data_IF_002216108496
#
_entry.id   IF_002216108496
#
_cell.length_a   1.000
_cell.length_b   1.000
_cell.length_c   1.000
_cell.angle_alpha   90.00
_cell.angle_beta   90.00
_cell.angle_gamma   90.00
#
_symmetry.space_group_name_H-M   'P 1'
#
loop_
_entity.id
_entity.type
_entity.pdbx_description
1 polymer ?
#
# COMPACT_ATOMS: atom_id res chain seq x y z
N UNK A 1 24.67 -10.37 -64.82
CA UNK A 1 24.34 -9.15 -64.85
C UNK A 1 23.52 -9.20 -62.88
N UNK A 2 23.88 -8.03 -63.09
CA UNK A 2 23.67 -7.34 -61.51
C UNK A 2 22.16 -6.59 -61.64
N UNK A 3 21.33 -6.99 -60.59
CA UNK A 3 19.84 -6.46 -60.37
C UNK A 3 19.75 -6.62 -58.67
N UNK A 4 20.62 -5.59 -57.77
CA UNK A 4 20.38 -5.09 -56.39
C UNK A 4 18.86 -4.22 -56.35
N UNK A 5 18.35 -3.57 -55.26
CA UNK A 5 17.38 -2.36 -55.12
C UNK A 5 16.19 -2.91 -56.17
N UNK A 6 15.03 -2.74 -54.84
CA UNK A 6 14.54 -2.21 -53.92
C UNK A 6 13.55 -3.15 -53.41
N UNK A 7 13.94 -2.86 -51.66
CA UNK A 7 13.38 -2.90 -50.69
C UNK A 7 13.32 -1.70 -49.71
N UNK A 8 12.11 -0.90 -50.98
CA UNK A 8 11.55 0.20 -50.23
C UNK A 8 11.00 -0.32 -48.72
N UNK A 9 11.45 0.10 -47.78
CA UNK A 9 10.89 0.22 -46.63
C UNK A 9 9.68 0.84 -46.64
N UNK A 10 8.48 0.34 -46.71
CA UNK A 10 6.80 1.43 -46.14
C UNK A 10 7.46 1.49 -44.73
N UNK A 11 8.52 3.06 -44.65
CA UNK A 11 8.13 3.89 -43.18
C UNK A 11 7.16 4.71 -43.73
N UNK A 12 5.90 3.71 -43.16
CA UNK A 12 4.62 4.36 -42.94
C UNK A 12 4.91 5.43 -41.67
N UNK A 13 4.78 6.76 -42.30
CA UNK A 13 4.85 8.48 -41.65
C UNK A 13 3.23 7.75 -40.38
N UNK A 14 3.24 7.20 -40.03
CA UNK A 14 2.86 7.53 -38.19
C UNK A 14 2.75 8.54 -38.13
N UNK A 15 0.85 9.42 -38.45
CA UNK A 15 0.94 10.59 -37.90
C UNK A 15 1.38 10.31 -35.99
N UNK A 16 1.54 11.29 -35.35
CA UNK A 16 1.95 11.33 -34.25
C UNK A 16 2.09 13.38 -33.73
N UNK A 17 1.25 13.21 -32.60
CA UNK A 17 1.55 14.76 -31.89
C UNK A 17 3.40 14.79 -31.57
N UNK A 18 4.09 15.62 -31.81
CA UNK A 18 5.39 15.90 -31.79
C UNK A 18 4.94 16.71 -30.36
N UNK A 19 5.12 16.89 -29.30
CA UNK A 19 5.56 17.67 -27.76
C UNK A 19 6.62 16.89 -27.26
N UNK A 20 7.43 18.35 -27.04
CA UNK A 20 8.94 18.79 -26.77
C UNK A 20 9.67 17.11 -27.02
N UNK A 21 9.94 17.33 -28.68
CA UNK A 21 10.50 15.86 -29.07
C UNK A 21 9.85 14.38 -28.85
N UNK A 22 8.84 14.54 -28.23
CA UNK A 22 8.16 13.58 -28.02
C UNK A 22 7.15 12.94 -29.02
N UNK A 23 7.04 11.87 -29.73
CA UNK A 23 6.05 11.38 -30.56
C UNK A 23 4.95 10.61 -29.75
N UNK A 24 3.96 10.93 -29.92
CA UNK A 24 2.70 10.34 -29.36
C UNK A 24 1.47 10.21 -30.16
N UNK A 25 0.92 8.81 -30.06
CA UNK A 25 -0.39 8.32 -30.80
C UNK A 25 -1.36 9.11 -30.47
N UNK A 26 -2.49 9.34 -31.23
CA UNK A 26 -3.58 9.42 -31.12
C UNK A 26 -4.33 9.72 -30.68
N UNK A 27 -4.97 9.72 -29.23
CA UNK A 27 -5.70 9.86 -28.30
C UNK A 27 -4.91 9.31 -27.03
N UNK A 28 -3.40 9.28 -27.38
CA UNK A 28 -2.54 9.09 -25.85
C UNK A 28 -2.83 10.23 -24.98
N UNK A 29 -2.32 9.57 -23.86
CA UNK A 29 -2.55 10.25 -22.78
C UNK A 29 -1.56 10.38 -21.27
N UNK A 30 -0.92 11.83 -21.21
CA UNK A 30 0.49 11.68 -20.54
C UNK A 30 0.53 12.73 -19.30
N UNK A 31 1.22 12.36 -18.35
CA UNK A 31 1.08 13.85 -17.62
C UNK A 31 2.66 14.95 -18.11
N UNK A 32 2.11 15.79 -17.74
CA UNK A 32 3.77 16.79 -18.32
C UNK A 32 3.65 18.08 -16.98
N UNK A 33 4.84 18.66 -16.38
CA UNK A 33 5.48 19.40 -15.74
C UNK A 33 4.67 18.65 -14.42
N UNK A 34 4.46 17.21 -13.93
CA UNK A 34 4.03 16.88 -12.86
C UNK A 34 2.61 16.80 -12.66
N UNK A 35 1.92 17.73 -12.96
CA UNK A 35 0.53 17.88 -12.60
C UNK A 35 -0.55 18.08 -13.46
N UNK A 36 -0.36 17.71 -15.19
CA UNK A 36 -0.93 18.69 -16.64
C UNK A 36 -1.10 17.46 -17.20
N UNK A 37 -2.46 16.72 -17.19
CA UNK A 37 -2.60 15.74 -17.31
C UNK A 37 -3.57 16.07 -19.17
N UNK A 38 -2.10 15.57 -20.22
CA UNK A 38 -2.36 16.00 -21.79
C UNK A 38 -3.09 15.14 -22.50
N UNK A 39 -3.17 15.19 -23.52
CA UNK A 39 -4.06 14.12 -24.53
C UNK A 39 -3.37 14.64 -26.06
N UNK A 40 -3.12 13.80 -26.79
CA UNK A 40 -2.69 13.79 -28.00
C UNK A 40 -3.98 13.56 -29.12
N UNK A 41 -4.40 15.04 -29.87
CA UNK A 41 -5.97 15.05 -30.88
C UNK A 41 -5.48 14.39 -33.07
N UNK A 42 -4.85 13.68 -33.02
CA UNK A 42 -4.83 14.03 -34.79
C UNK A 42 -6.10 14.31 -35.38
N UNK A 43 -6.21 14.98 -36.05
CA UNK A 43 -6.89 15.01 -37.20
C UNK A 43 -6.62 15.19 -38.58
N UNK A 44 -7.47 15.14 -40.23
CA UNK A 44 -7.12 14.93 -41.11
C UNK A 44 -6.05 15.94 -41.80
N UNK A 45 -5.81 16.73 -41.20
CA UNK A 45 -4.54 18.08 -41.41
C UNK A 45 -3.52 18.03 -40.56
N UNK A 46 -3.72 18.06 -39.33
CA UNK A 46 -2.86 18.69 -38.02
C UNK A 46 -3.00 17.81 -36.70
N UNK A 47 -2.24 18.32 -35.82
CA UNK A 47 -2.89 17.50 -34.52
C UNK A 47 -2.39 18.40 -33.33
N UNK A 48 -2.99 17.91 -32.34
CA UNK A 48 -2.90 18.61 -30.92
C UNK A 48 -2.67 18.10 -29.63
N UNK A 49 -1.98 18.95 -28.88
CA UNK A 49 -1.16 18.39 -27.67
C UNK A 49 -2.13 19.08 -26.56
N UNK A 50 -3.21 18.85 -26.11
CA UNK A 50 -4.07 19.48 -25.27
C UNK A 50 -3.81 19.32 -23.71
N UNK A 51 -3.98 19.78 -22.97
CA UNK A 51 -4.18 19.87 -21.03
C UNK A 51 -6.37 19.55 -21.40
N UNK A 52 -6.24 18.73 -20.84
CA UNK A 52 -7.54 17.94 -20.78
C UNK A 52 -7.57 17.41 -19.32
N UNK A 53 -6.95 17.80 -18.29
CA UNK A 53 -7.39 17.99 -16.72
C UNK A 53 -5.58 18.23 -16.17
N UNK A 54 -5.95 17.71 -14.95
CA UNK A 54 -4.88 18.24 -14.36
C UNK A 54 -4.60 16.74 -13.22
N UNK A 55 -3.82 16.15 -12.72
CA UNK A 55 -3.54 14.92 -11.52
C UNK A 55 -2.83 15.81 -10.66
N UNK A 56 -3.53 15.31 -9.42
CA UNK A 56 -3.32 15.58 -7.86
C UNK A 56 -1.83 14.94 -7.55
N UNK A 57 -1.95 15.04 -6.70
CA UNK A 57 0.11 14.35 -5.68
C UNK A 57 0.04 12.82 -5.52
N UNK A 58 -1.52 12.63 -5.46
CA UNK A 58 -1.83 11.44 -5.26
C UNK A 58 -2.23 10.93 -6.46
N UNK A 59 -1.97 10.77 -7.44
CA UNK A 59 -2.45 10.50 -8.79
C UNK A 59 -3.70 11.01 -9.51
N UNK A 60 -4.42 11.31 -8.97
CA UNK A 60 -5.90 11.44 -9.14
C UNK A 60 -6.00 12.08 -10.27
N UNK A 61 -6.97 12.16 -11.43
CA UNK A 61 -7.00 13.06 -12.15
C UNK A 61 -7.95 13.64 -12.03
N UNK A 62 -8.27 15.00 -12.39
CA UNK A 62 -9.32 15.97 -12.22
C UNK A 62 -9.50 17.16 -13.42
N UNK A 63 -10.83 16.65 -13.94
CA UNK A 63 -11.57 17.82 -15.09
C UNK A 63 -10.77 19.47 -14.94
N UNK A 64 -10.53 19.64 -16.02
CA UNK A 64 -10.81 21.57 -15.78
C UNK A 64 -12.32 21.93 -15.33
N UNK A 65 -11.67 22.78 -15.08
CA UNK A 65 -13.47 22.90 -13.85
C UNK A 65 -13.22 22.58 -12.79
N UNK A 66 -12.70 20.77 -12.41
CA UNK A 66 -13.24 20.32 -11.32
C UNK A 66 -12.54 21.33 -10.08
N UNK A 67 -12.95 20.98 -8.62
CA UNK A 67 -12.06 21.28 -7.29
C UNK A 67 -12.51 19.81 -6.69
N UNK A 68 -11.07 19.10 -5.87
CA UNK A 68 -11.44 18.27 -5.10
C UNK A 68 -10.71 18.70 -3.68
N UNK A 69 -10.94 17.92 -2.90
CA UNK A 69 -10.28 18.23 -1.56
C UNK A 69 -9.35 16.80 -1.37
N UNK A 70 -7.85 17.05 -1.14
CA UNK A 70 -7.29 15.83 -0.71
C UNK A 70 -6.10 16.54 0.07
N UNK A 71 -5.65 15.92 1.02
CA UNK A 71 -4.62 16.54 2.30
C UNK A 71 -5.07 17.68 2.98
N UNK A 72 -6.44 17.93 2.69
CA UNK A 72 -7.13 19.43 3.50
C UNK A 72 -6.65 20.28 2.65
N UNK A 73 -6.55 20.16 1.63
CA UNK A 73 -6.00 21.15 0.52
C UNK A 73 -7.27 21.14 -0.20
N UNK A 74 -8.11 22.40 -0.67
CA UNK A 74 -8.85 21.89 -2.03
C UNK A 74 -7.76 22.75 -3.39
N UNK A 75 -7.80 21.55 -4.13
CA UNK A 75 -7.29 21.35 -5.49
C UNK A 75 -8.07 21.83 -6.41
N UNK A 76 -7.69 22.57 -7.21
CA UNK A 76 -8.72 23.17 -8.36
C UNK A 76 -7.65 23.18 -9.81
N UNK A 77 -8.07 22.47 -10.84
CA UNK A 77 -8.01 22.64 -12.04
C UNK A 77 -8.61 23.54 -12.98
N UNK A 78 -8.31 24.33 -13.23
CA UNK A 78 -9.06 25.76 -13.53
C UNK A 78 -7.97 26.19 -15.08
N UNK A 79 -9.39 26.68 -15.81
CA UNK A 79 -8.66 27.64 -17.46
C UNK A 79 -9.08 28.74 -16.87
N UNK A 80 -8.02 29.96 -16.98
CA UNK A 80 -7.96 31.00 -16.95
C UNK A 80 -8.70 31.85 -18.57
N UNK A 81 -9.64 33.14 -17.95
CA UNK A 81 -9.69 33.72 -19.34
C UNK A 81 -8.41 33.71 -20.70
N UNK A 82 -7.54 33.81 -19.93
CA UNK A 82 -6.48 33.81 -21.34
C UNK A 82 -6.06 32.34 -22.25
N UNK A 83 -7.16 31.56 -21.44
CA UNK A 83 -7.10 30.28 -21.56
C UNK A 83 -5.97 29.22 -21.34
N UNK A 84 -4.62 29.87 -20.64
CA UNK A 84 -4.14 29.32 -19.74
C UNK A 84 -5.05 28.03 -18.60
N UNK A 85 -4.42 26.86 -18.37
CA UNK A 85 -4.88 26.09 -17.41
C UNK A 85 -3.96 26.32 -16.40
N UNK A 86 -4.53 26.11 -15.63
CA UNK A 86 -3.95 26.04 -13.90
C UNK A 86 -4.22 25.61 -13.05
N UNK A 87 -3.03 25.23 -12.66
CA UNK A 87 -3.19 23.91 -11.28
C UNK A 87 -2.98 24.67 -9.78
N UNK A 88 -3.92 24.96 -9.12
CA UNK A 88 -4.22 25.35 -7.95
C UNK A 88 -4.18 25.11 -6.82
N UNK A 89 -3.46 24.97 -5.41
CA UNK A 89 -3.77 24.53 -3.89
C UNK A 89 -4.19 25.75 -3.81
N UNK A 90 -5.10 25.24 -2.40
CA UNK A 90 -5.80 26.73 -1.40
C UNK A 90 -6.30 25.56 0.03
N UNK A 91 -6.26 26.05 0.98
CA UNK A 91 -6.43 25.44 1.85
C UNK A 91 -7.82 25.62 2.14
N UNK A 92 -8.56 24.46 1.90
CA UNK A 92 -10.16 24.07 2.22
C UNK A 92 -10.49 24.53 3.63
N UNK A 93 -12.01 25.36 3.24
CA UNK A 93 -12.75 25.66 4.56
C UNK A 93 -13.29 24.46 4.89
N UNK A 94 -12.97 22.93 4.71
CA UNK A 94 -13.54 21.73 5.30
C UNK A 94 -12.83 21.42 6.37
N UNK A 95 -13.32 21.44 7.57
CA UNK A 95 -12.91 21.67 8.95
C UNK A 95 -11.73 20.85 9.39
N UNK A 96 -10.17 21.94 9.54
CA UNK A 96 -8.95 21.61 9.17
C UNK A 96 -8.85 20.82 10.60
N UNK A 97 -8.62 20.14 10.74
CA UNK A 97 -7.52 18.85 11.59
C UNK A 97 -9.33 18.41 12.96
N UNK A 98 -9.61 17.44 12.04
CA UNK A 98 -11.20 16.94 12.86
C UNK A 98 -11.82 18.94 13.79
N UNK A 99 -11.63 19.87 13.95
CA UNK A 99 -12.17 21.01 14.01
C UNK A 99 -11.70 21.71 14.89
N UNK A 100 -10.45 21.19 15.06
CA UNK A 100 -9.30 21.58 15.95
C UNK A 100 -8.12 22.73 15.15
N UNK A 101 -7.91 23.71 16.09
CA UNK A 101 -7.00 24.86 15.67
C UNK A 101 -5.74 24.34 15.17
N UNK A 102 -4.52 24.87 14.53
CA UNK A 102 -3.08 24.48 14.14
C UNK A 102 -2.50 24.83 15.71
N UNK A 103 -1.59 23.66 16.22
CA UNK A 103 -1.30 23.78 17.24
C UNK A 103 -1.86 22.52 18.46
N UNK A 104 -3.45 22.51 18.24
CA UNK A 104 -4.22 22.10 19.14
C UNK A 104 -3.95 20.74 19.31
N UNK A 105 -3.99 20.20 20.58
CA UNK A 105 -3.29 18.57 20.68
C UNK A 105 -4.75 18.07 21.81
N UNK A 106 -5.36 16.81 21.14
CA UNK A 106 -6.44 16.17 21.70
C UNK A 106 -5.85 14.68 21.60
N UNK A 107 -6.65 14.21 22.66
CA UNK A 107 -6.92 12.93 22.88
C UNK A 107 -7.87 11.93 22.03
N UNK A 108 -7.60 11.23 21.14
CA UNK A 108 -8.15 10.47 19.97
C UNK A 108 -8.44 8.88 20.75
N UNK A 109 -9.52 8.30 20.37
CA UNK A 109 -10.17 6.66 20.73
C UNK A 109 -8.99 6.67 22.20
N UNK A 110 -8.83 7.34 23.45
CA UNK A 110 -8.93 6.95 24.39
C UNK A 110 -7.32 6.88 24.27
N UNK A 111 -6.23 6.53 23.54
CA UNK A 111 -5.23 5.83 23.48
C UNK A 111 -4.12 6.84 21.97
N UNK A 112 -4.42 7.71 21.61
CA UNK A 112 -3.72 8.53 20.40
C UNK A 112 -3.82 10.07 21.08
N UNK A 113 -2.71 10.54 21.10
CA UNK A 113 -2.66 11.93 21.38
C UNK A 113 -2.18 12.56 19.69
N UNK A 114 -3.22 13.43 19.62
CA UNK A 114 -3.24 13.51 17.94
C UNK A 114 -2.59 15.70 18.04
N UNK A 115 -2.34 15.93 17.18
CA UNK A 115 -1.98 17.53 16.97
C UNK A 115 -2.08 17.59 15.65
N UNK A 116 -2.91 18.88 15.58
CA UNK A 116 -3.12 20.00 14.29
C UNK A 116 -1.97 20.51 14.03
N UNK A 117 -0.94 20.20 12.56
CA UNK A 117 0.21 20.93 12.40
C UNK A 117 -0.34 21.94 11.92
N UNK A 118 0.69 23.05 11.58
CA UNK A 118 0.98 24.73 11.34
C UNK A 118 -0.04 24.37 10.06
N UNK A 119 0.52 23.27 8.91
CA UNK A 119 0.30 23.15 7.57
C UNK A 119 -1.24 22.09 7.77
N UNK A 120 -2.37 22.52 8.50
CA UNK A 120 -3.41 21.95 8.47
C UNK A 120 -3.35 20.28 9.18
N UNK A 121 -2.62 19.45 9.21
CA UNK A 121 -2.43 18.14 9.11
C UNK A 121 -2.63 17.84 10.44
N UNK A 122 -3.42 16.37 10.40
CA UNK A 122 -3.80 15.55 11.95
C UNK A 122 -2.54 14.84 11.82
N UNK A 123 -1.69 14.80 13.00
CA UNK A 123 -0.40 13.95 13.23
C UNK A 123 -0.60 13.21 14.55
N UNK A 124 -0.02 11.97 14.68
CA UNK A 124 -0.17 11.26 16.23
C UNK A 124 1.01 11.86 16.64
N UNK A 125 1.30 12.35 17.50
CA UNK A 125 2.32 12.52 18.44
C UNK A 125 3.55 11.34 19.91
N UNK A 126 1.97 11.02 20.42
CA UNK A 126 2.10 9.88 21.24
C UNK A 126 1.05 9.29 21.21
N UNK A 127 1.38 7.82 21.77
CA UNK A 127 0.47 7.02 22.22
C UNK A 127 0.32 7.22 23.61
N UNK A 128 -0.95 7.08 24.14
CA UNK A 128 -1.03 7.17 25.39
C UNK A 128 -1.61 5.65 26.34
N UNK A 129 -1.17 5.41 27.16
CA UNK A 129 -1.87 3.88 27.68
C UNK A 129 -3.11 4.00 28.36
N UNK A 130 -4.07 2.75 28.85
CA UNK A 130 -4.97 2.79 29.92
C UNK A 130 -5.22 3.45 30.94
N UNK A 131 -3.99 3.85 31.57
CA UNK A 131 -3.88 4.59 32.93
C UNK A 131 -3.52 6.13 31.80
N UNK A 132 -3.79 6.96 31.00
CA UNK A 132 -3.34 8.30 30.96
C UNK A 132 -1.91 8.12 30.49
N UNK A 133 -0.51 7.10 30.51
CA UNK A 133 0.78 7.75 30.57
C UNK A 133 1.00 7.78 28.95
N UNK A 134 1.92 9.10 28.97
CA UNK A 134 2.07 9.02 27.21
C UNK A 134 3.25 8.01 27.23
N UNK A 135 3.59 7.60 25.85
CA UNK A 135 4.33 6.64 25.22
C UNK A 135 5.10 7.28 23.85
N UNK A 136 5.70 8.27 23.85
CA UNK A 136 6.36 8.54 22.17
C UNK A 136 6.17 7.45 21.20
N UNK A 137 6.52 7.86 19.99
CA UNK A 137 6.30 7.33 18.72
C UNK A 137 7.85 6.75 18.85
N UNK A 138 8.05 4.98 18.19
CA UNK A 138 8.94 4.19 18.52
C UNK A 138 9.59 4.19 20.08
N UNK A 139 8.53 4.45 21.61
CA UNK A 139 9.06 4.24 22.89
C UNK A 139 8.24 3.32 22.78
N UNK A 140 8.60 2.86 24.40
CA UNK A 140 8.13 1.94 24.96
C UNK A 140 8.23 2.18 26.26
N UNK A 141 7.01 1.82 27.28
CA UNK A 141 7.27 1.95 28.56
C UNK A 141 6.61 0.91 28.93
N UNK A 142 6.97 0.06 30.38
CA UNK A 142 6.24 -0.71 31.31
C UNK A 142 5.22 -0.19 32.36
N UNK A 143 3.74 -0.44 32.39
CA UNK A 143 3.01 0.18 33.11
C UNK A 143 2.54 -1.02 33.76
N UNK A 144 2.05 -1.29 35.20
CA UNK A 144 1.43 -2.11 36.20
C UNK A 144 1.56 -4.02 35.19
N UNK A 145 2.85 -3.72 35.12
CA UNK A 145 3.20 -5.56 34.31
C UNK A 145 3.22 -5.56 32.87
N UNK A 146 2.49 -4.50 31.97
CA UNK A 146 2.51 -4.88 30.99
C UNK A 146 3.07 -3.75 29.89
N UNK A 147 3.96 -3.92 29.00
CA UNK A 147 5.01 -3.60 28.17
C UNK A 147 4.20 -2.76 26.91
N UNK A 148 3.96 -1.53 27.19
CA UNK A 148 3.47 -0.97 25.82
C UNK A 148 4.35 -0.41 25.11
N UNK A 149 3.88 -0.28 23.38
CA UNK A 149 4.84 -0.17 22.46
C UNK A 149 4.46 0.74 21.79
N UNK A 150 4.54 1.57 21.44
CA UNK A 150 3.96 2.37 20.68
C UNK A 150 4.52 2.70 19.00
N UNK A 151 4.39 1.51 17.99
CA UNK A 151 5.49 1.58 17.09
C UNK A 151 4.17 2.27 15.93
N UNK A 152 5.18 3.49 14.78
CA UNK A 152 4.73 3.57 13.63
C UNK A 152 4.60 2.45 12.72
N UNK A 153 3.69 2.21 11.97
CA UNK A 153 3.70 1.05 10.53
C UNK A 153 4.24 1.73 9.41
N UNK A 154 4.67 1.01 8.16
CA UNK A 154 4.95 1.43 6.79
C UNK A 154 3.98 2.08 5.82
N UNK A 155 2.56 1.79 6.24
CA UNK A 155 1.84 2.73 6.06
C UNK A 155 1.32 4.10 6.35
N UNK A 156 2.13 3.97 7.64
CA UNK A 156 2.19 5.76 8.25
C UNK A 156 1.09 5.11 9.64
N UNK A 157 0.50 4.67 9.59
CA UNK A 157 -0.16 4.59 10.78
C UNK A 157 0.53 4.07 12.20
N UNK A 158 -0.11 4.31 13.39
CA UNK A 158 0.25 4.51 14.50
C UNK A 158 -0.26 3.06 14.84
N UNK A 159 0.96 2.19 15.61
CA UNK A 159 -0.20 1.16 16.38
C UNK A 159 0.50 1.07 18.13
N UNK A 160 -0.58 0.97 18.93
CA UNK A 160 -0.49 0.71 20.26
C UNK A 160 -0.10 -0.42 20.10
N UNK A 161 0.58 -1.30 20.76
CA UNK A 161 0.97 -2.95 21.53
C UNK A 161 1.36 -2.95 22.84
N UNK A 162 0.22 -4.08 22.93
CA UNK A 162 0.48 -4.41 24.18
C UNK A 162 1.04 -5.89 24.78
N UNK A 163 1.68 -6.13 25.33
CA UNK A 163 2.85 -7.28 25.95
C UNK A 163 2.72 -7.64 27.28
N UNK A 164 2.66 -8.45 27.82
CA UNK A 164 2.81 -8.70 29.74
C UNK A 164 4.13 -8.69 29.86
N UNK A 165 4.25 -8.28 30.07
CA UNK A 165 6.29 -7.64 30.93
C UNK A 165 5.95 -9.02 31.77
N UNK A 166 6.41 -10.39 31.20
CA UNK A 166 6.78 -11.60 32.16
C UNK A 166 8.10 -10.61 33.39
N UNK A 167 7.60 -10.79 34.38
CA UNK A 167 8.35 -10.65 35.47
C UNK A 167 9.89 -11.44 35.36
N UNK A 168 10.98 -11.56 35.14
CA UNK A 168 11.93 -12.98 35.32
C UNK A 168 12.16 -13.11 36.78
N UNK A 169 11.33 -12.14 37.57
CA UNK A 169 11.55 -12.87 39.06
C UNK A 169 10.74 -14.44 39.44
N UNK A 170 9.36 -14.77 38.49
CA UNK A 170 8.99 -16.27 39.34
C UNK A 170 9.37 -17.12 38.23
N UNK A 171 10.46 -17.28 38.18
CA UNK A 171 11.37 -19.05 37.41
C UNK A 171 12.61 -18.80 38.30
N UNK A 172 12.43 -18.95 39.66
CA UNK A 172 12.69 -19.69 40.63
C UNK A 172 11.74 -20.37 41.74
N UNK A 173 11.68 -21.58 41.18
CA UNK A 173 10.82 -22.40 41.79
C UNK A 173 10.18 -23.79 41.16
N UNK A 174 10.55 -24.89 40.92
CA UNK A 174 10.34 -26.12 40.06
C UNK A 174 10.55 -26.29 39.08
N UNK A 175 12.19 -26.35 38.80
CA UNK A 175 12.21 -27.76 38.28
C UNK A 175 13.49 -28.52 39.50
N UNK A 176 13.10 -29.41 40.07
CA UNK A 176 14.09 -30.42 40.63
C UNK A 176 14.70 -31.25 39.39
N UNK A 177 15.80 -30.99 39.02
CA UNK A 177 16.99 -31.67 38.62
C UNK A 177 18.01 -32.13 39.50
N UNK A 178 17.97 -33.61 39.84
CA UNK A 178 18.90 -33.94 39.95
C UNK A 178 20.36 -33.61 39.83
N UNK A 179 20.96 -33.14 41.12
CA UNK A 179 22.92 -32.92 40.28
C UNK A 179 23.22 -33.93 40.19
N UNK A 180 23.88 -34.43 39.20
CA UNK A 180 24.66 -35.19 38.32
C UNK A 180 26.11 -34.84 37.63
N UNK A 181 27.25 -34.04 38.60
CA UNK A 181 28.64 -33.98 37.98
C UNK A 181 28.68 -33.11 36.89
N UNK A 182 29.56 -32.00 37.55
CA UNK A 182 30.69 -31.19 36.49
C UNK A 182 31.30 -32.27 35.73
N UNK A 183 31.83 -32.21 34.30
CA UNK A 183 33.28 -32.23 33.87
C UNK A 183 33.56 -31.07 32.85
N UNK A 184 34.66 -30.55 33.23
CA UNK A 184 35.24 -29.38 32.10
C UNK A 184 35.03 -29.45 30.68
N UNK A 185 34.38 -28.88 30.16
CA UNK A 185 34.68 -28.99 28.46
C UNK A 185 36.05 -29.22 27.47
N UNK A 186 35.79 -30.05 26.98
CA UNK A 186 37.80 -30.17 26.21
C UNK A 186 37.80 -29.01 25.35
N UNK A 187 39.40 -28.42 25.14
CA UNK A 187 39.70 -27.75 24.10
C UNK A 187 39.01 -27.63 22.58
N UNK A 188 38.57 -26.33 22.19
CA UNK A 188 37.86 -26.34 20.54
C UNK A 188 39.37 -26.73 19.99
N UNK A 189 39.40 -27.50 18.68
CA UNK A 189 40.01 -27.10 17.41
C UNK A 189 40.36 -26.00 16.89
N UNK A 190 41.74 -25.80 16.18
CA UNK A 190 41.64 -24.50 15.60
C UNK A 190 40.88 -24.86 13.90
N UNK A 191 40.06 -23.83 13.76
CA UNK A 191 39.60 -23.39 12.43
C UNK A 191 40.70 -23.05 11.74
N UNK A 192 40.86 -23.24 10.37
CA UNK A 192 42.02 -22.19 9.82
C UNK A 192 41.36 -21.27 9.22
N UNK A 193 41.92 -20.18 8.91
CA UNK A 193 41.13 -18.55 8.42
C UNK A 193 40.95 -19.23 7.39
N UNK A 194 39.51 -18.46 6.98
CA UNK A 194 38.93 -17.89 5.48
C UNK A 194 39.68 -16.89 4.65
N UNK A 195 40.61 -17.37 4.24
CA UNK A 195 40.78 -16.18 3.13
C UNK A 195 39.89 -15.41 2.26
N UNK A 196 39.87 -14.08 2.15
CA UNK A 196 38.99 -13.36 1.38
C UNK A 196 39.32 -13.21 -0.28
N UNK A 197 38.73 -14.10 -0.52
CA UNK A 197 38.57 -13.64 -2.28
C UNK A 197 37.99 -12.67 -2.88
N UNK A 198 38.39 -11.36 -3.39
CA UNK A 198 37.70 -10.46 -3.53
C UNK A 198 36.70 -10.46 -5.03
N UNK A 199 35.51 -10.89 -5.02
CA UNK A 199 34.69 -10.70 -6.00
C UNK A 199 34.49 -9.98 -7.26
N UNK A 200 34.99 -10.35 -8.07
CA UNK A 200 34.87 -9.32 -9.36
C UNK A 200 33.01 -9.26 -9.77
N UNK A 201 33.13 -7.86 -10.33
CA UNK A 201 31.36 -7.72 -11.20
C UNK A 201 31.29 -8.66 -12.13
N UNK A 202 30.55 -9.31 -11.69
CA UNK A 202 29.79 -10.12 -13.28
C UNK A 202 28.62 -9.30 -13.71
N UNK A 203 28.67 -8.98 -15.08
CA UNK A 203 27.18 -7.92 -15.13
C UNK A 203 26.06 -8.98 -15.78
N UNK A 204 24.93 -7.96 -15.48
CA UNK A 204 23.61 -8.11 -15.48
C UNK A 204 22.70 -8.57 -16.73
N UNK A 205 22.36 -8.99 -17.63
CA UNK A 205 22.07 -8.74 -19.18
C UNK A 205 20.71 -8.25 -18.64
N UNK A 206 20.68 -6.99 -19.51
CA UNK A 206 19.87 -6.26 -19.90
C UNK A 206 18.50 -7.19 -20.62
N UNK A 207 17.15 -7.46 -20.89
CA UNK A 207 15.65 -7.50 -21.13
C UNK A 207 15.67 -9.15 -20.91
N UNK A 208 13.94 -8.91 -20.12
CA UNK A 208 13.18 -10.32 -20.37
C UNK A 208 12.90 -10.26 -21.53
N UNK A 209 12.24 -12.13 -22.14
CA UNK A 209 11.50 -11.92 -23.32
C UNK A 209 10.51 -11.62 -23.54
N UNK A 210 9.85 -11.16 -24.25
CA UNK A 210 8.54 -11.19 -24.95
C UNK A 210 7.52 -11.98 -24.91
N UNK A 211 6.31 -11.72 -23.78
CA UNK A 211 5.49 -12.48 -23.61
C UNK A 211 4.14 -12.42 -24.83
N UNK A 212 3.56 -13.09 -25.39
CA UNK A 212 3.12 -12.96 -26.76
C UNK A 212 1.44 -13.28 -25.54
N UNK A 213 0.42 -12.01 -25.92
CA UNK A 213 -0.12 -11.64 -25.37
C UNK A 213 -1.90 -11.67 -25.84
N UNK A 214 -1.48 -12.44 -27.11
CA UNK A 214 -2.78 -13.02 -27.90
C UNK A 214 -4.26 -13.68 -28.28
N UNK A 215 -3.88 -14.69 -26.65
CA UNK A 215 -5.04 -15.69 -26.50
C UNK A 215 -5.63 -15.89 -24.85
N UNK A 216 -5.68 -14.88 -24.37
CA UNK A 216 -7.23 -14.59 -23.17
C UNK A 216 -7.96 -13.84 -23.52
N UNK A 217 -9.22 -14.31 -24.21
CA UNK A 217 -10.23 -12.83 -24.52
C UNK A 217 -11.36 -12.93 -23.02
N UNK A 218 -12.01 -11.83 -23.66
CA UNK A 218 -12.94 -11.05 -22.54
C UNK A 218 -12.53 -10.23 -21.46
N UNK A 219 -12.16 -8.73 -21.94
CA UNK A 219 -12.37 -7.77 -20.89
C UNK A 219 -13.60 -6.79 -20.86
N UNK A 220 -14.70 -7.79 -20.36
CA UNK A 220 -15.91 -7.01 -19.98
C UNK A 220 -15.58 -5.39 -18.86
N UNK A 221 -15.72 -4.69 -19.38
CA UNK A 221 -15.41 -3.23 -18.39
C UNK A 221 -16.86 -2.91 -17.79
N UNK A 222 -17.02 -2.80 -16.15
CA UNK A 222 -17.50 -2.76 -15.73
C UNK A 222 -18.59 -1.54 -16.00
N UNK A 223 -19.76 -1.21 -15.72
CA UNK A 223 -21.21 0.16 -16.28
C UNK A 223 -20.32 1.06 -15.60
N UNK A 224 -20.27 2.31 -15.85
CA UNK A 224 -20.06 3.26 -15.49
C UNK A 224 -20.50 3.54 -14.08
N UNK A 225 -20.60 4.03 -13.03
CA UNK A 225 -20.76 4.16 -12.00
C UNK A 225 -21.34 2.92 -10.39
N UNK A 226 -20.77 2.09 -11.20
CA UNK A 226 -20.64 0.35 -9.82
C UNK A 226 -19.43 0.16 -9.54
N UNK A 227 -19.16 0.43 -7.64
CA UNK A 227 -18.06 0.19 -7.18
C UNK A 227 -17.87 -1.43 -6.82
N UNK A 228 -17.06 -1.89 -7.94
CA UNK A 228 -16.82 -3.27 -7.92
C UNK A 228 -15.57 -3.63 -7.71
N UNK A 229 -15.33 -4.66 -7.11
CA UNK A 229 -13.69 -4.66 -6.28
C UNK A 229 -13.10 -5.91 -7.36
N UNK A 230 -12.14 -5.53 -7.60
CA UNK A 230 -10.69 -6.61 -8.66
C UNK A 230 -10.09 -7.36 -7.68
N UNK A 231 -10.42 -8.63 -7.42
CA UNK A 231 -9.25 -9.53 -7.47
C UNK A 231 -8.75 -11.07 -8.37
N UNK A 232 -7.63 -11.33 -8.26
CA UNK A 232 -7.59 -12.83 -9.00
C UNK A 232 -7.73 -12.31 -10.34
N UNK A 233 -7.60 -10.97 -11.07
CA UNK A 233 -8.13 -11.07 -12.64
C UNK A 233 -9.82 -10.54 -12.49
N UNK A 234 -10.67 -10.97 -11.72
CA UNK A 234 -12.11 -11.10 -11.73
C UNK A 234 -12.64 -9.97 -11.19
N UNK A 235 -13.63 -9.46 -11.80
CA UNK A 235 -14.51 -8.44 -11.35
C UNK A 235 -15.77 -8.90 -10.28
N UNK A 236 -15.57 -8.32 -9.38
CA UNK A 236 -16.70 -8.87 -8.59
C UNK A 236 -17.59 -7.50 -7.83
N UNK A 237 -18.44 -8.08 -8.11
CA UNK A 237 -20.09 -6.91 -7.85
C UNK A 237 -19.70 -6.33 -6.26
N UNK A 238 -20.59 -5.07 -5.90
CA UNK A 238 -20.19 -5.04 -4.50
C UNK A 238 -21.44 -6.01 -3.81
N UNK A 239 -21.16 -6.11 -2.45
CA UNK A 239 -21.80 -7.18 -1.65
C UNK A 239 -21.28 -8.44 -2.37
N UNK A 240 -21.01 -8.61 -2.97
CA UNK A 240 -20.27 -10.07 -3.50
C UNK A 240 -19.61 -10.55 -2.92
N UNK A 241 -19.85 -12.29 -2.28
CA UNK A 241 -18.72 -13.14 -1.38
C UNK A 241 -18.45 -14.04 -2.09
N UNK A 242 -17.05 -14.32 -1.91
CA UNK A 242 -16.59 -15.68 -2.47
C UNK A 242 -15.61 -16.46 -1.89
N UNK A 243 -15.26 -17.59 -2.30
CA UNK A 243 -13.80 -18.17 -1.63
C UNK A 243 -13.00 -18.31 -2.70
N UNK A 244 -11.75 -17.61 -1.88
CA UNK A 244 -10.73 -17.77 -2.82
C UNK A 244 -9.19 -18.91 -1.67
N UNK A 245 -8.57 -19.11 -2.62
CA UNK A 245 -7.89 -20.25 -2.66
C UNK A 245 -8.18 -21.43 -1.62
N UNK A 246 -9.58 -21.72 -1.50
CA UNK A 246 -10.07 -22.65 -0.66
C UNK A 246 -10.02 -22.62 0.62
N UNK A 247 -9.37 -21.43 1.47
CA UNK A 247 -8.92 -20.88 2.62
C UNK A 247 -9.34 -19.22 3.11
N UNK A 248 -10.10 -18.77 2.49
CA UNK A 248 -10.92 -17.49 3.13
C UNK A 248 -12.22 -17.32 2.39
N UNK A 249 -13.35 -16.69 3.00
CA UNK A 249 -14.23 -16.07 2.45
C UNK A 249 -14.76 -14.46 2.47
N UNK A 250 -14.10 -14.33 1.18
CA UNK A 250 -13.92 -12.88 1.32
C UNK A 250 -15.40 -11.90 0.90
N UNK A 251 -15.59 -10.53 0.62
CA UNK A 251 -16.32 -10.02 0.68
C UNK A 251 -16.11 -8.93 -0.06
N UNK A 252 -16.80 -8.39 -1.20
CA UNK A 252 -16.43 -6.71 -1.92
C UNK A 252 -17.25 -6.02 -0.91
N UNK A 253 -17.17 -4.92 -0.61
CA UNK A 253 -17.52 -3.78 0.07
C UNK A 253 -18.43 -2.85 -0.77
N UNK A 254 -19.48 -2.44 -0.36
CA UNK A 254 -20.54 -1.29 -0.89
C UNK A 254 -19.47 -0.26 -1.66
N UNK A 255 -18.10 0.04 -0.96
CA UNK A 255 -17.12 1.11 -1.16
C UNK A 255 -16.25 0.40 -2.12
N UNK A 256 -16.26 -0.99 -2.41
CA UNK A 256 -15.45 -1.57 -3.77
C UNK A 256 -13.94 -1.95 -3.07
N UNK A 257 -14.25 -2.25 -1.53
CA UNK A 257 -12.53 -3.18 -1.09
C UNK A 257 -12.92 -4.40 -0.51
N UNK A 258 -12.36 -5.38 -0.89
CA UNK A 258 -12.35 -6.83 -0.23
C UNK A 258 -11.61 -6.64 0.50
N UNK A 259 -12.70 -7.37 1.90
CA UNK A 259 -12.67 -7.48 3.17
C UNK A 259 -12.07 -9.21 3.17
N UNK A 260 -11.81 -10.11 4.24
CA UNK A 260 -11.61 -11.36 4.77
C UNK A 260 -12.67 -11.60 5.63
N UNK A 261 -13.72 -12.40 5.73
CA UNK A 261 -14.78 -12.40 6.36
C UNK A 261 -14.51 -13.81 7.65
N UNK A 262 -14.11 -14.87 6.97
CA UNK A 262 -14.07 -16.27 7.14
C UNK A 262 -12.55 -17.08 7.11
N UNK A 263 -12.18 -17.71 7.50
CA UNK A 263 -11.49 -18.31 7.54
C UNK A 263 -12.17 -20.15 6.65
N UNK A 264 -11.78 -20.83 6.11
CA UNK A 264 -12.57 -21.85 5.65
C UNK A 264 -11.55 -23.14 6.08
N UNK A 265 -11.94 -23.74 7.20
CA UNK A 265 -10.56 -25.28 7.65
C UNK A 265 -11.27 -26.08 6.99
N UNK A 266 -12.44 -26.19 6.68
CA UNK A 266 -12.53 -28.01 5.86
C UNK A 266 -13.97 -27.27 4.87
N UNK A 267 -13.70 -27.33 3.96
CA UNK A 267 -14.79 -27.12 2.74
C UNK A 267 -16.04 -28.16 2.49
N UNK A 268 -15.46 -29.83 2.60
CA UNK A 268 -16.39 -30.63 2.58
C UNK A 268 -17.72 -30.55 3.66
N UNK A 269 -17.18 -30.07 4.99
CA UNK A 269 -18.03 -30.00 6.10
C UNK A 269 -18.66 -28.65 6.33
N UNK A 270 -18.01 -27.42 5.46
CA UNK A 270 -18.82 -26.14 5.24
C UNK A 270 -18.14 -25.52 6.94
N UNK A 271 -16.70 -25.78 7.57
CA UNK A 271 -16.46 -25.59 8.63
C UNK A 271 -16.01 -24.37 8.67
N UNK A 272 -16.22 -23.13 9.20
CA UNK A 272 -15.49 -21.99 8.94
C UNK A 272 -15.59 -21.37 10.33
N UNK A 273 -14.43 -20.21 10.67
CA UNK A 273 -14.26 -19.58 11.52
C UNK A 273 -14.14 -18.12 11.41
N UNK A 274 -14.64 -17.43 11.91
CA UNK A 274 -14.75 -15.69 12.04
C UNK A 274 -13.23 -15.36 12.30
N UNK A 275 -13.29 -14.05 11.32
CA UNK A 275 -11.68 -13.85 11.76
C UNK A 275 -11.20 -13.15 13.52
N UNK A 276 -12.49 -12.53 13.65
CA UNK A 276 -12.54 -11.57 14.62
C UNK A 276 -12.47 -12.79 16.09
N UNK A 277 -12.39 -13.95 15.67
CA UNK A 277 -12.44 -15.37 17.02
C UNK A 277 -11.01 -15.39 17.59
N UNK A 278 -11.27 -15.82 18.88
CA UNK A 278 -10.05 -16.31 19.38
C UNK A 278 -10.70 -17.91 19.31
N UNK A 279 -9.32 -18.84 18.87
CA UNK A 279 -9.33 -20.53 18.87
C UNK A 279 -8.36 -21.01 19.70
N UNK A 280 -8.49 -22.07 20.81
CA UNK A 280 -7.84 -23.03 21.59
C UNK A 280 -6.73 -23.67 20.84
N UNK A 281 -5.59 -23.49 20.73
CA UNK A 281 -4.58 -24.34 20.21
C UNK A 281 -3.33 -24.18 21.13
N UNK A 282 -3.29 -26.03 22.13
CA UNK A 282 -3.16 -26.29 23.14
C UNK A 282 -3.50 -25.37 24.46
N UNK A 283 -2.64 -25.28 25.26
CA UNK A 283 -2.78 -23.95 26.46
C UNK A 283 -3.35 -22.98 26.11
N UNK A 284 -2.93 -22.55 25.21
CA UNK A 284 -3.23 -21.05 24.38
C UNK A 284 -4.64 -20.91 23.63
N UNK A 285 -4.63 -19.53 23.99
CA UNK A 285 -5.95 -18.66 23.32
C UNK A 285 -5.61 -17.93 21.93
N UNK A 286 -5.81 -18.45 20.49
CA UNK A 286 -5.25 -17.40 19.34
C UNK A 286 -5.96 -16.77 18.94
N UNK A 287 -6.06 -15.09 18.42
CA UNK A 287 -6.91 -14.96 17.66
C UNK A 287 -6.77 -15.08 16.34
N UNK A 288 -7.70 -15.47 15.43
CA UNK A 288 -7.52 -15.99 14.30
C UNK A 288 -6.83 -15.04 13.23
N UNK A 289 -7.18 -13.55 12.84
CA UNK A 289 -6.73 -12.72 12.36
C UNK A 289 -5.00 -12.64 12.31
N UNK A 290 -4.84 -12.94 13.71
CA UNK A 290 -3.29 -13.08 13.88
C UNK A 290 -2.93 -14.13 13.35
N UNK A 291 -3.07 -15.27 12.69
CA UNK A 291 -2.70 -16.23 12.26
C UNK A 291 -3.41 -16.06 10.69
N UNK A 292 -4.32 -15.23 9.98
CA UNK A 292 -4.27 -15.13 8.67
C UNK A 292 -3.17 -14.30 7.99
N UNK A 293 -2.41 -13.20 9.14
CA UNK A 293 -1.67 -12.44 8.47
C UNK A 293 -0.06 -13.09 8.06
N UNK A 294 -0.10 -14.06 9.00
CA UNK A 294 1.50 -14.49 8.44
C UNK A 294 1.08 -15.24 7.19
N UNK A 295 -0.47 -15.92 6.65
CA UNK A 295 -0.20 -17.03 5.52
C UNK A 295 -0.54 -15.64 4.58
N UNK A 296 -0.41 -14.49 3.87
CA UNK A 296 -0.83 -13.69 3.38
C UNK A 296 0.56 -13.17 2.79
N UNK A 297 1.41 -13.47 3.47
CA UNK A 297 2.87 -12.45 3.52
C UNK A 297 3.56 -13.66 2.19
N UNK A 298 3.86 -13.15 0.79
CA UNK A 298 4.78 -14.37 0.24
C UNK A 298 6.34 -14.09 1.40
N UNK A 299 6.59 -15.55 0.96
CA UNK A 299 7.98 -15.67 1.31
C UNK A 299 9.12 -15.18 -0.25
#
# INVERSE_FOLDING_TARGET
MILPLLLLSLLSSIRACDHRGQRRFNGETWVSNNNFFMRCTISSNSWSADIVGCVTDGGKHISIGETVQEGGLLVQCIRLPSGTVEFRRKRGNGQLCEGHQPGEKWLSNTNFRKQCTSEGRVIIVECVTDNGIPVGIGRQATVNGVKHSCNKQADGSVLLERELALSSKEIDNRIDVNPQVLQPPAPLPDLPNPQFKRFESEQIPLAPPDIDLSTFGVTVSPPVGARSCFHEGIWRKPEETWISEDKFTKKCTPQGAVVILNCVVNKKENVTIKIDSKIKIGRKWVAVNSLVREMILPH
#
